data_IF_674006390884
#
_entry.id   IF_674006390884
#
_cell.length_a   1.000
_cell.length_b   1.000
_cell.length_c   1.000
_cell.angle_alpha   90.00
_cell.angle_beta   90.00
_cell.angle_gamma   90.00
#
_symmetry.space_group_name_H-M   'P 1'
#
loop_
_entity.id
_entity.type
_entity.pdbx_description
1 polymer ?
#
# COMPACT_ATOMS: atom_id res chain seq x y z
N UNK A 1 0.86 -9.53 5.22
CA UNK A 1 0.77 -7.95 5.34
C UNK A 1 0.05 -7.09 4.39
N UNK A 2 -0.64 -7.64 3.14
CA UNK A 2 -1.55 -6.97 2.34
C UNK A 2 -2.47 -6.10 3.15
N UNK A 3 -2.58 -4.95 2.75
CA UNK A 3 -3.46 -3.94 3.16
C UNK A 3 -2.72 -3.06 4.14
N UNK A 4 -1.81 -3.36 4.74
CA UNK A 4 -1.01 -2.74 6.03
C UNK A 4 -0.66 -1.40 5.09
N UNK A 5 -0.84 -0.11 6.40
CA UNK A 5 -0.91 1.46 5.58
C UNK A 5 0.39 1.84 5.65
N UNK A 6 0.54 2.63 4.45
CA UNK A 6 1.92 3.22 4.07
C UNK A 6 1.88 4.72 5.24
N UNK A 7 2.65 4.85 5.90
CA UNK A 7 2.40 6.19 6.70
C UNK A 7 3.52 6.88 6.66
N UNK A 8 3.41 8.06 6.19
CA UNK A 8 4.83 8.91 5.60
C UNK A 8 4.22 10.54 5.76
N UNK A 9 5.36 10.83 7.01
CA UNK A 9 4.74 12.32 7.76
C UNK A 9 3.41 12.71 8.60
N UNK A 10 3.22 11.14 9.17
CA UNK A 10 1.93 10.92 10.00
C UNK A 10 0.43 10.81 9.32
N UNK A 11 0.95 11.00 7.62
CA UNK A 11 -0.52 10.85 6.80
C UNK A 11 -0.28 9.51 5.78
N UNK A 12 -1.63 8.92 5.77
CA UNK A 12 -1.74 8.09 4.61
C UNK A 12 -1.12 8.22 3.56
N UNK A 13 -0.28 7.52 2.84
CA UNK A 13 0.44 7.22 1.63
C UNK A 13 -0.49 6.15 0.52
N UNK A 14 -0.69 5.16 1.24
CA UNK A 14 -0.79 4.31 0.41
C UNK A 14 -1.21 2.71 1.01
N UNK A 15 -1.48 1.43 0.64
CA UNK A 15 -1.09 0.53 1.08
C UNK A 15 -0.10 -0.35 0.69
N UNK A 16 0.38 -1.62 1.71
CA UNK A 16 1.36 -3.05 0.97
C UNK A 16 0.33 -3.27 0.26
N UNK A 17 0.30 -3.86 -1.25
CA UNK A 17 -0.25 -5.19 -1.87
C UNK A 17 0.52 -6.53 -2.03
N UNK A 18 1.54 -6.34 -2.48
CA UNK A 18 2.44 -7.57 -2.40
C UNK A 18 3.85 -7.71 -1.57
N UNK A 19 4.24 -8.60 -1.52
CA UNK A 19 6.45 -8.64 -1.18
C UNK A 19 6.72 -9.53 -2.00
N UNK A 20 7.80 -9.11 -2.52
CA UNK A 20 8.75 -10.73 -2.88
C UNK A 20 9.34 -11.74 -1.77
N UNK A 21 8.70 -13.00 -2.63
CA UNK A 21 8.83 -14.36 -1.94
C UNK A 21 10.39 -14.35 -1.07
N UNK A 22 10.91 -14.24 -2.07
CA UNK A 22 12.98 -14.55 -1.59
C UNK A 22 12.93 -13.04 -1.14
N UNK A 23 12.62 -12.12 -0.73
CA UNK A 23 13.07 -10.59 0.26
C UNK A 23 11.53 -9.98 0.70
N UNK A 24 11.54 -9.92 1.73
CA UNK A 24 10.04 -9.60 1.86
C UNK A 24 10.20 -8.08 2.51
N UNK A 25 11.02 -7.57 2.88
CA UNK A 25 11.70 -6.64 3.08
C UNK A 25 11.41 -5.31 1.82
N UNK A 26 11.12 -6.09 0.29
CA UNK A 26 11.01 -5.67 -0.50
C UNK A 26 9.39 -5.65 -0.97
N UNK A 27 8.65 -4.92 -1.53
CA UNK A 27 7.37 -5.04 -2.26
C UNK A 27 6.84 -4.07 -3.15
N UNK A 28 5.26 -3.96 -3.11
CA UNK A 28 4.59 -3.02 -3.80
C UNK A 28 3.59 -2.38 -3.00
N UNK A 29 3.24 -1.33 -3.81
CA UNK A 29 2.19 -0.21 -2.59
C UNK A 29 1.44 0.16 -3.40
N UNK A 30 0.20 -0.18 -3.47
CA UNK A 30 -1.03 1.08 -4.25
C UNK A 30 -1.00 2.57 -3.13
N UNK A 31 -0.95 3.72 -4.28
CA UNK A 31 -1.27 4.60 -3.86
C UNK A 31 -2.73 5.22 -3.03
N UNK A 32 -2.57 6.00 -2.21
CA UNK A 32 -4.01 6.30 -1.85
C UNK A 32 -5.49 6.81 -2.65
N UNK A 33 -4.67 7.45 -3.40
CA UNK A 33 -5.39 8.09 -4.49
C UNK A 33 -5.65 7.25 -5.53
N UNK A 34 -5.56 6.50 -5.99
CA UNK A 34 -5.69 5.27 -6.16
C UNK A 34 -6.97 4.52 -5.68
N UNK A 35 -6.53 4.15 -4.60
CA UNK A 35 -7.61 3.33 -3.72
C UNK A 35 -8.86 3.74 -3.75
N UNK A 36 -8.71 5.43 -3.55
CA UNK A 36 -10.17 6.39 -3.68
C UNK A 36 -10.54 6.01 -4.60
N UNK A 37 -10.19 6.27 -5.55
CA UNK A 37 -10.71 6.22 -6.88
C UNK A 37 -11.22 4.89 -7.45
N UNK A 38 -10.77 3.60 -6.88
CA UNK A 38 -11.28 2.30 -7.30
C UNK A 38 -12.38 1.73 -6.27
N UNK A 39 -12.54 2.27 -5.24
CA UNK A 39 -12.81 1.80 -4.03
C UNK A 39 -14.17 2.63 -3.59
N UNK A 40 -14.32 3.54 -4.37
CA UNK A 40 -15.68 4.44 -4.38
C UNK A 40 -17.02 4.01 -5.14
N UNK A 41 -16.67 2.68 -5.16
CA UNK A 41 -17.83 2.18 -5.87
C UNK A 41 -18.99 1.68 -5.07
#
# INVERSE_FOLDING_TARGET
MSGSPLIQNGKLLGAVTHVFVDDPTKGYGICAETMVEQGGE
#
